data_IF_035785898805
#
_entry.id   IF_035785898805
#
_cell.length_a   1.000
_cell.length_b   1.000
_cell.length_c   1.000
_cell.angle_alpha   90.00
_cell.angle_beta   90.00
_cell.angle_gamma   90.00
#
_symmetry.space_group_name_H-M   'P 1'
#
loop_
_entity.id
_entity.type
_entity.pdbx_description
1 polymer ?
#
# COMPACT_ATOMS: atom_id res chain seq x y z
N UNK A 1 39.70 -25.04 -12.89
CA UNK A 1 39.95 -23.15 -13.51
C UNK A 1 38.38 -23.30 -14.39
N UNK A 2 38.36 -24.03 -15.53
CA UNK A 2 37.02 -23.77 -16.05
C UNK A 2 35.50 -23.82 -15.24
N UNK A 3 35.29 -24.87 -14.16
CA UNK A 3 34.27 -25.13 -13.41
C UNK A 3 33.93 -23.91 -12.63
N UNK A 4 34.85 -23.35 -11.93
CA UNK A 4 35.18 -22.18 -10.96
C UNK A 4 34.41 -20.90 -11.65
N UNK A 5 35.12 -20.54 -13.14
CA UNK A 5 34.31 -19.42 -13.68
C UNK A 5 32.49 -19.63 -14.34
N UNK A 6 32.30 -20.90 -14.89
CA UNK A 6 31.06 -20.82 -15.38
C UNK A 6 30.13 -20.98 -14.33
N UNK A 7 30.44 -21.24 -13.09
CA UNK A 7 29.70 -21.26 -11.77
C UNK A 7 29.43 -20.20 -10.95
N UNK A 8 30.71 -19.19 -11.39
CA UNK A 8 30.58 -17.86 -10.83
C UNK A 8 29.88 -17.18 -11.63
N UNK A 9 29.78 -17.16 -12.86
CA UNK A 9 28.97 -16.35 -14.14
C UNK A 9 27.09 -16.66 -13.84
N UNK A 10 26.93 -17.97 -13.50
CA UNK A 10 26.03 -18.66 -13.31
C UNK A 10 25.15 -18.08 -11.92
N UNK A 11 26.32 -17.80 -10.94
CA UNK A 11 25.81 -17.55 -9.74
C UNK A 11 25.20 -15.67 -10.03
N UNK A 12 26.44 -15.15 -10.47
CA UNK A 12 26.05 -13.63 -10.83
C UNK A 12 24.90 -13.37 -11.76
N UNK A 13 24.69 -14.14 -12.76
CA UNK A 13 23.50 -14.01 -13.62
C UNK A 13 22.07 -14.28 -12.67
N UNK A 14 21.99 -14.73 -11.69
CA UNK A 14 21.13 -15.59 -10.83
C UNK A 14 20.98 -13.96 -9.94
N UNK A 15 21.92 -13.65 -9.32
CA UNK A 15 21.81 -12.31 -8.39
C UNK A 15 21.45 -11.05 -9.08
N UNK A 16 21.67 -10.73 -10.80
CA UNK A 16 21.18 -9.72 -11.46
C UNK A 16 19.58 -9.99 -11.73
N UNK A 17 19.35 -10.93 -12.25
CA UNK A 17 17.89 -11.25 -12.20
C UNK A 17 17.22 -11.24 -10.75
N UNK A 18 17.83 -11.28 -9.71
CA UNK A 18 17.29 -11.07 -8.39
C UNK A 18 17.13 -9.72 -8.07
N UNK A 19 18.02 -9.18 -8.20
CA UNK A 19 17.88 -7.95 -8.03
C UNK A 19 17.09 -7.04 -8.88
N UNK A 20 17.05 -6.90 -10.01
CA UNK A 20 16.32 -6.35 -10.99
C UNK A 20 14.76 -6.59 -11.12
N UNK A 21 14.46 -8.09 -10.59
CA UNK A 21 13.02 -8.43 -10.10
C UNK A 21 12.69 -7.66 -8.80
N UNK A 22 13.43 -7.49 -7.69
CA UNK A 22 13.26 -6.89 -7.01
C UNK A 22 12.95 -5.14 -6.75
N UNK A 23 14.05 -4.28 -8.19
CA UNK A 23 13.67 -3.31 -8.21
C UNK A 23 12.58 -3.21 -8.90
N UNK A 24 11.85 -3.65 -10.03
CA UNK A 24 10.78 -3.79 -10.89
C UNK A 24 9.33 -4.20 -9.84
N UNK A 25 9.63 -5.35 -8.87
CA UNK A 25 8.02 -5.36 -7.60
C UNK A 25 8.45 -3.70 -6.95
N UNK A 26 9.36 -3.26 -6.53
CA UNK A 26 9.23 -2.02 -5.77
C UNK A 26 8.61 -0.86 -6.74
N UNK A 27 9.32 -0.63 -7.83
CA UNK A 27 8.24 0.32 -8.48
C UNK A 27 6.86 0.05 -9.03
N UNK A 28 6.69 -1.37 -9.08
CA UNK A 28 4.92 -1.71 -9.44
C UNK A 28 4.52 -1.30 -8.19
N UNK A 29 4.98 -1.59 -6.96
CA UNK A 29 4.01 -2.00 -5.65
C UNK A 29 3.89 -0.40 -5.27
N UNK A 30 4.75 0.99 -5.65
CA UNK A 30 5.18 1.96 -5.24
C UNK A 30 3.71 2.64 -6.14
N UNK A 31 4.00 2.36 -7.68
CA UNK A 31 3.37 2.85 -8.59
C UNK A 31 1.72 2.58 -8.35
N UNK A 32 1.52 1.01 -7.86
CA UNK A 32 0.23 0.91 -7.47
C UNK A 32 -0.40 1.34 -6.31
N UNK A 33 0.42 0.99 -5.13
CA UNK A 33 0.06 2.07 -3.82
C UNK A 33 -0.40 3.44 -4.30
N UNK A 34 0.00 4.16 -4.91
CA UNK A 34 -0.35 5.44 -5.49
C UNK A 34 -2.24 5.46 -5.82
N UNK A 35 -2.10 4.48 -6.88
CA UNK A 35 -3.21 4.06 -7.57
C UNK A 35 -4.15 3.88 -6.77
N UNK A 36 -4.02 2.95 -5.71
CA UNK A 36 -4.64 2.86 -4.35
C UNK A 36 -5.23 3.72 -3.62
N UNK A 37 -4.03 4.31 -3.16
CA UNK A 37 -4.62 5.84 -2.70
C UNK A 37 -5.72 6.20 -3.05
N UNK A 38 -5.55 7.26 -4.82
CA UNK A 38 -6.08 7.95 -5.10
C UNK A 38 -7.32 7.31 -5.33
N UNK A 39 -7.78 5.66 -5.92
CA UNK A 39 -8.94 5.47 -5.72
C UNK A 39 -9.91 5.31 -4.40
N UNK A 40 -9.00 5.19 -3.85
CA UNK A 40 -9.70 5.00 -2.37
C UNK A 40 -10.14 6.53 -1.94
N UNK A 41 -9.22 7.38 -2.23
CA UNK A 41 -9.65 9.09 -1.62
C UNK A 41 -11.17 9.18 -2.62
N UNK A 42 -11.11 8.92 -4.34
CA UNK A 42 -12.10 9.59 -4.74
C UNK A 42 -13.27 8.73 -4.17
N UNK A 43 -13.58 7.30 -3.85
CA UNK A 43 -14.08 6.03 -3.38
C UNK A 43 -14.75 6.98 -2.20
N UNK A 44 -14.04 7.29 -1.36
CA UNK A 44 -14.47 8.00 0.03
C UNK A 44 -15.31 9.27 0.12
N UNK A 45 -15.02 10.18 -1.06
CA UNK A 45 -15.33 11.40 -1.41
C UNK A 45 -16.54 11.65 -2.25
N UNK A 46 -16.71 9.76 -3.10
CA UNK A 46 -18.10 10.01 -4.05
C UNK A 46 -19.11 9.56 -2.75
N UNK A 47 -19.12 8.68 -2.30
CA UNK A 47 -19.67 8.00 -1.00
C UNK A 47 -20.22 8.68 -0.21
N UNK A 48 -19.43 10.20 0.42
CA UNK A 48 -19.84 11.10 1.64
C UNK A 48 -20.55 12.15 1.21
N UNK A 49 -20.18 12.60 -0.82
CA UNK A 49 -21.53 13.53 -1.39
C UNK A 49 -22.44 12.74 -2.13
N UNK A 50 -22.56 11.17 -2.50
CA UNK A 50 -24.16 10.63 -3.03
C UNK A 50 -24.51 10.20 -1.68
N UNK A 51 -24.03 9.83 -0.58
CA UNK A 51 -24.88 9.11 0.33
C UNK A 51 -25.19 9.87 1.81
N UNK A 52 -24.04 11.07 2.12
CA UNK A 52 -24.25 11.68 3.15
C UNK A 52 -24.73 13.23 3.07
N UNK A 53 -24.01 13.94 1.89
CA UNK A 53 -24.57 15.33 1.76
C UNK A 53 -26.13 15.33 1.30
N UNK A 54 -26.64 14.39 0.38
CA UNK A 54 -28.17 14.74 0.68
C UNK A 54 -28.68 14.40 1.69
N UNK A 55 -28.65 13.30 2.50
CA UNK A 55 -29.09 13.66 3.74
C UNK A 55 -29.02 14.35 4.92
N UNK A 56 -28.15 15.02 4.67
CA UNK A 56 -28.01 15.93 6.10
C UNK A 56 -28.15 17.57 5.45
N UNK A 57 -28.97 18.48 5.90
CA UNK A 57 -29.05 19.84 5.77
C UNK A 57 -28.17 20.69 6.35
N UNK A 58 -27.29 21.43 5.94
CA UNK A 58 -26.23 22.57 5.64
C UNK A 58 -25.18 22.35 5.35
N UNK A 59 -24.34 23.56 5.80
CA UNK A 59 -23.07 23.83 4.52
C UNK A 59 -22.31 22.90 4.04
N UNK A 60 -21.29 22.30 3.12
CA UNK A 60 -20.57 21.76 2.66
C UNK A 60 -19.11 21.23 3.80
N UNK A 61 -19.42 22.04 4.91
CA UNK A 61 -18.21 21.96 6.03
C UNK A 61 -18.62 20.65 6.67
N UNK A 62 -19.51 20.42 7.19
CA UNK A 62 -19.75 19.19 7.50
C UNK A 62 -20.16 17.74 6.93
N UNK A 63 -20.23 17.97 5.91
CA UNK A 63 -19.90 16.70 4.69
C UNK A 63 -18.02 16.24 4.79
N UNK A 64 -17.68 17.74 4.65
CA UNK A 64 -16.00 17.46 4.80
C UNK A 64 -15.34 16.78 6.20
N UNK A 65 -15.73 17.74 7.33
CA UNK A 65 -15.72 16.63 8.37
C UNK A 65 -15.92 15.16 8.45
N UNK A 66 -17.25 15.04 7.91
CA UNK A 66 -17.59 12.80 7.94
C UNK A 66 -16.46 13.10 6.91
N UNK A 67 -16.05 13.28 5.96
CA UNK A 67 -15.02 12.45 5.10
C UNK A 67 -13.74 12.36 5.65
N UNK A 68 -13.08 13.69 6.52
CA UNK A 68 -11.79 13.65 7.46
C UNK A 68 -12.06 12.45 8.34
N UNK A 69 -13.14 12.35 8.86
CA UNK A 69 -13.53 11.52 10.19
C UNK A 69 -13.37 9.99 9.55
N UNK A 70 -13.90 9.70 8.35
CA UNK A 70 -14.14 8.31 7.65
C UNK A 70 -12.19 7.95 7.01
N UNK A 71 -11.98 8.73 6.31
CA UNK A 71 -10.40 8.74 6.33
C UNK A 71 -9.47 8.49 7.06
N UNK A 72 -9.55 9.12 8.57
CA UNK A 72 -8.78 8.70 9.77
C UNK A 72 -9.31 7.83 10.14
N UNK A 73 -10.11 6.93 9.98
CA UNK A 73 -10.35 5.75 10.62
C UNK A 73 -9.82 5.18 9.66
N UNK A 74 -9.77 5.01 8.36
CA UNK A 74 -9.58 4.24 7.79
C UNK A 74 -7.96 4.05 7.89
N UNK A 75 -7.41 5.51 8.13
CA UNK A 75 -6.07 4.84 7.63
C UNK A 75 -5.63 4.51 10.05
N UNK A 76 -6.09 4.67 10.57
CA UNK A 76 -6.53 4.00 12.16
C UNK A 76 -6.13 2.75 11.90
N UNK A 77 -7.47 1.90 11.12
CA UNK A 77 -7.51 0.51 11.10
C UNK A 77 -6.80 0.14 10.38
N UNK A 78 -6.11 0.90 9.24
CA UNK A 78 -4.83 0.32 8.06
C UNK A 78 -3.72 -0.11 8.90
N UNK A 79 -3.14 0.85 9.62
CA UNK A 79 -2.24 0.70 10.13
C UNK A 79 -2.33 0.02 11.66
N UNK A 80 -2.64 0.20 12.03
CA UNK A 80 -3.23 -1.10 13.30
C UNK A 80 -2.88 -2.53 12.87
N UNK A 81 -3.75 -2.90 11.92
CA UNK A 81 -3.82 -4.19 11.22
C UNK A 81 -2.36 -4.51 10.80
N UNK A 82 -1.16 -3.82 10.10
CA UNK A 82 -0.49 -3.75 9.47
C UNK A 82 0.50 -3.80 11.05
N UNK A 83 0.40 -2.88 11.98
CA UNK A 83 1.24 -3.26 13.31
C UNK A 83 1.19 -5.03 13.71
N UNK A 84 -0.24 -5.17 14.13
CA UNK A 84 -0.20 -6.57 14.16
C UNK A 84 0.39 -7.56 13.10
N UNK A 85 0.11 -7.51 12.41
CA UNK A 85 0.66 -8.32 11.01
C UNK A 85 2.12 -8.50 11.20
N UNK A 86 2.46 -7.36 11.35
CA UNK A 86 4.27 -7.03 11.34
C UNK A 86 4.71 -7.88 13.09
N UNK A 87 4.20 -7.73 13.90
CA UNK A 87 4.22 -8.34 15.39
C UNK A 87 4.41 -9.76 15.28
N UNK A 88 3.26 -10.71 14.23
CA UNK A 88 3.19 -11.97 14.28
C UNK A 88 4.29 -12.22 13.61
N UNK A 89 4.92 -11.74 12.80
CA UNK A 89 5.97 -12.30 11.96
C UNK A 89 7.52 -12.30 12.75
N UNK A 90 7.27 -11.40 13.45
CA UNK A 90 8.97 -10.82 14.02
C UNK A 90 8.65 -11.95 15.24
N UNK A 91 7.73 -11.99 15.96
CA UNK A 91 7.46 -13.10 16.86
C UNK A 91 7.80 -14.63 16.29
N UNK A 92 7.68 -15.14 14.75
CA UNK A 92 8.32 -16.28 14.50
C UNK A 92 9.88 -16.40 14.51
N UNK A 93 10.40 -15.29 14.61
CA UNK A 93 12.00 -15.36 14.24
C UNK A 93 12.78 -15.30 14.98
N UNK A 94 12.51 -15.64 16.63
CA UNK A 94 13.09 -15.91 17.91
C UNK A 94 12.60 -17.29 18.32
#
# INVERSE_FOLDING_TARGET
MARIIKQKEKNQEKRFHTELLEQLLTLATSGFGLVAALAWNETIQGFVKEFIEPRIPGSGLLSKLIYALLVTLLAVLITYQLSRLSARFQQSKH
#
